data_IF_772071000557
#
_entry.id   IF_772071000557
#
_cell.length_a   1.000
_cell.length_b   1.000
_cell.length_c   1.000
_cell.angle_alpha   90.00
_cell.angle_beta   90.00
_cell.angle_gamma   90.00
#
_symmetry.space_group_name_H-M   'P 1'
#
loop_
_entity.id
_entity.type
_entity.pdbx_description
1 polymer ?
#
# COMPACT_ATOMS: atom_id res chain seq x y z
N UNK A 1 -7.48 84.01 1.82
CA UNK A 1 -7.09 83.52 1.67
C UNK A 1 -7.51 82.18 1.07
N UNK A 2 -7.15 81.98 1.75
CA UNK A 2 -7.08 80.88 1.71
C UNK A 2 -7.05 79.42 1.14
N UNK A 3 -6.95 79.03 1.24
CA UNK A 3 -6.26 78.15 0.61
C UNK A 3 -6.80 76.82 0.51
N UNK A 4 -6.72 75.90 0.98
CA UNK A 4 -6.95 75.16 0.84
C UNK A 4 -6.35 73.84 0.83
N UNK A 5 -5.91 73.24 0.97
CA UNK A 5 -5.69 71.76 0.55
C UNK A 5 -5.89 71.17 0.78
N UNK A 6 -6.08 69.96 0.63
CA UNK A 6 -6.32 69.08 0.32
C UNK A 6 -5.74 68.21 0.56
N UNK A 7 -5.23 67.31 -0.01
CA UNK A 7 -5.08 66.55 0.34
C UNK A 7 -5.25 65.17 0.33
N UNK A 8 -5.08 64.68 -0.31
CA UNK A 8 -5.35 63.60 -0.88
C UNK A 8 -5.04 62.74 -0.42
N UNK A 9 -4.95 62.13 -0.45
CA UNK A 9 -4.52 60.62 -0.13
C UNK A 9 -4.84 59.59 -0.50
N UNK A 10 -4.11 59.02 -1.07
CA UNK A 10 -4.33 58.29 -1.16
C UNK A 10 -4.41 56.76 -0.91
N UNK A 11 -4.29 56.03 -0.77
CA UNK A 11 -4.64 55.40 -0.67
C UNK A 11 -4.41 53.84 -0.84
N UNK A 12 -4.37 53.68 -1.03
CA UNK A 12 -3.73 52.62 -0.47
C UNK A 12 -3.70 51.57 -1.12
N UNK A 13 -4.03 51.25 -1.28
CA UNK A 13 -4.04 50.03 -1.25
C UNK A 13 -3.65 48.90 -0.96
N UNK A 14 -3.72 48.42 -1.14
CA UNK A 14 -3.70 47.48 -1.31
C UNK A 14 -3.63 46.44 -1.43
N UNK A 15 -3.51 45.76 -1.48
CA UNK A 15 -3.19 44.90 -1.93
C UNK A 15 -3.25 43.54 -1.81
N UNK A 16 -2.74 43.38 -1.29
CA UNK A 16 -3.09 42.74 -0.78
C UNK A 16 -2.92 41.15 -1.57
N UNK A 17 -3.48 41.05 -1.51
CA UNK A 17 -3.75 39.77 -1.51
C UNK A 17 -3.67 38.83 -2.15
N UNK A 18 -3.17 37.98 -2.14
CA UNK A 18 -2.42 37.21 -2.82
C UNK A 18 -2.37 36.49 -2.50
N UNK A 19 -1.72 35.83 -2.33
CA UNK A 19 -1.46 34.85 -2.01
C UNK A 19 -2.10 33.45 -2.08
N UNK A 20 -2.11 33.13 -1.36
CA UNK A 20 -2.71 32.25 -1.21
C UNK A 20 -2.69 31.15 -1.92
N UNK A 21 -2.17 31.34 -2.80
CA UNK A 21 -2.08 30.33 -3.53
C UNK A 21 -1.32 29.47 -3.65
N UNK A 22 -0.99 29.65 -2.74
CA UNK A 22 0.47 28.27 -2.70
C UNK A 22 0.00 27.13 -2.01
N UNK A 23 -0.50 27.30 -1.17
CA UNK A 23 -1.09 26.28 -0.03
C UNK A 23 -1.56 24.92 -1.17
N UNK A 24 -2.14 24.94 -1.85
CA UNK A 24 -2.71 24.07 -2.96
C UNK A 24 -1.56 23.02 -3.12
N UNK A 25 -0.52 23.52 -3.84
CA UNK A 25 0.39 22.75 -4.12
C UNK A 25 0.63 21.84 -3.46
N UNK A 26 1.23 22.51 -2.19
CA UNK A 26 2.12 21.45 -0.95
C UNK A 26 1.11 20.49 -0.54
N UNK A 27 -0.50 20.49 -0.72
CA UNK A 27 -1.18 19.58 -0.63
C UNK A 27 -1.69 18.46 -1.26
N UNK A 28 -1.27 18.97 -2.79
CA UNK A 28 -1.15 17.61 -3.68
C UNK A 28 0.24 16.60 -3.60
N UNK A 29 1.34 17.42 -2.83
CA UNK A 29 2.26 16.79 -3.00
C UNK A 29 2.10 15.84 -1.58
N UNK A 30 1.42 16.25 -0.76
CA UNK A 30 1.27 14.83 0.25
C UNK A 30 0.30 13.98 0.31
N UNK A 31 -0.53 14.01 -0.78
CA UNK A 31 -1.76 13.24 -0.84
C UNK A 31 -1.32 12.48 -2.17
N UNK A 32 -0.13 12.21 -2.25
CA UNK A 32 0.16 11.07 -3.20
C UNK A 32 -0.37 9.86 -2.82
N UNK A 33 -0.81 8.75 -3.39
CA UNK A 33 -1.92 7.57 -3.20
C UNK A 33 -0.28 6.85 -2.86
N UNK A 34 -0.04 5.48 -2.23
CA UNK A 34 0.97 4.76 -1.85
C UNK A 34 0.90 4.01 -3.11
N UNK A 35 1.91 3.40 -3.37
CA UNK A 35 1.92 2.71 -4.52
C UNK A 35 1.67 1.12 -3.99
N UNK A 36 0.69 0.78 -4.98
CA UNK A 36 0.25 -1.22 -4.73
C UNK A 36 1.08 -1.58 -5.42
N UNK A 37 1.91 -3.02 -5.18
CA UNK A 37 2.51 -4.08 -6.13
C UNK A 37 1.51 -4.40 -7.39
N UNK A 38 2.21 -5.04 -8.37
CA UNK A 38 1.27 -5.50 -9.58
C UNK A 38 0.81 -6.56 -9.03
N UNK A 39 -0.67 -7.09 -9.37
CA UNK A 39 -1.01 -8.30 -8.87
C UNK A 39 -2.19 -8.54 -9.34
N UNK A 40 -2.20 -9.24 -10.43
CA UNK A 40 -3.49 -9.58 -11.49
C UNK A 40 -4.99 -10.46 -10.30
N UNK A 41 -5.93 -10.37 -11.03
CA UNK A 41 -7.65 -10.83 -10.20
C UNK A 41 -6.88 -12.48 -10.12
N UNK A 42 -7.12 -13.11 -9.39
CA UNK A 42 -7.51 -14.77 -9.12
C UNK A 42 -5.61 -14.80 -8.85
N UNK A 43 -4.93 -14.24 -8.72
CA UNK A 43 -3.58 -14.40 -7.78
C UNK A 43 -3.25 -13.84 -6.81
N UNK A 44 -2.58 -14.28 -5.71
CA UNK A 44 -1.83 -14.54 -4.75
C UNK A 44 -0.41 -14.29 -5.05
N UNK A 45 0.38 -12.60 -4.98
CA UNK A 45 1.32 -12.36 -4.92
C UNK A 45 2.01 -11.96 -3.77
N UNK A 46 3.64 -12.25 -3.83
CA UNK A 46 4.26 -11.94 -2.76
C UNK A 46 5.68 -11.67 -3.10
N UNK A 47 5.93 -10.97 -2.43
CA UNK A 47 7.60 -10.13 -2.90
C UNK A 47 8.27 -10.34 -1.71
N UNK A 48 9.46 -10.18 -2.17
CA UNK A 48 10.86 -10.60 -1.17
C UNK A 48 11.02 -9.28 -0.23
N UNK A 49 10.61 -7.96 -0.52
CA UNK A 49 10.53 -6.66 0.05
C UNK A 49 9.54 -6.60 0.62
N UNK A 50 9.93 -5.51 1.62
CA UNK A 50 8.27 -4.73 1.99
C UNK A 50 7.67 -3.91 0.78
N UNK A 51 6.91 -3.09 0.90
CA UNK A 51 5.93 -2.20 -0.09
C UNK A 51 6.17 -2.91 -1.18
N UNK A 52 5.81 -4.01 -1.22
CA UNK A 52 5.77 -4.57 -2.58
C UNK A 52 6.81 -4.32 -3.73
N UNK A 53 8.10 -4.81 -3.09
CA UNK A 53 9.31 -4.98 -3.81
C UNK A 53 10.07 -6.16 -4.01
N UNK A 54 11.00 -6.11 -4.42
CA UNK A 54 12.01 -6.87 -4.73
C UNK A 54 11.20 -7.93 -5.68
N UNK A 55 11.97 -8.78 -5.85
CA UNK A 55 11.30 -10.75 -6.77
C UNK A 55 9.57 -10.73 -5.93
N UNK A 56 9.00 -11.03 -7.39
CA UNK A 56 7.84 -11.38 -7.11
C UNK A 56 7.50 -12.97 -7.09
N UNK A 57 6.58 -13.17 -6.53
CA UNK A 57 5.94 -14.94 -6.76
C UNK A 57 4.98 -14.63 -7.15
N UNK A 58 4.48 -15.16 -7.83
CA UNK A 58 2.73 -15.25 -8.36
C UNK A 58 2.13 -16.54 -8.56
N UNK A 59 1.08 -16.66 -7.72
CA UNK A 59 0.36 -18.25 -7.22
C UNK A 59 -0.77 -17.32 -8.12
N UNK A 60 -1.29 -18.37 -8.97
CA UNK A 60 -2.43 -18.76 -9.52
C UNK A 60 -3.38 -19.91 -8.82
N UNK A 61 -4.90 -19.17 -8.43
CA UNK A 61 -6.14 -20.19 -7.69
C UNK A 61 -5.94 -21.40 -8.52
N UNK A 62 -5.83 -21.14 -9.64
CA UNK A 62 -6.35 -22.49 -10.51
C UNK A 62 -5.29 -23.38 -9.88
N UNK A 63 -3.91 -22.83 -9.96
CA UNK A 63 -2.86 -24.06 -10.13
C UNK A 63 -2.55 -24.36 -8.30
N UNK A 64 -3.24 -24.51 -7.07
CA UNK A 64 -2.96 -24.23 -6.18
C UNK A 64 -4.10 -25.47 -5.84
N UNK A 65 -4.00 -26.58 -4.74
CA UNK A 65 -4.83 -26.99 -4.04
C UNK A 65 -5.21 -26.34 -2.56
N UNK A 66 -6.44 -26.30 -2.60
CA UNK A 66 -6.78 -25.66 -1.77
C UNK A 66 -6.72 -26.27 -0.52
N UNK A 67 -6.52 -25.30 0.55
CA UNK A 67 -6.28 -26.15 2.08
C UNK A 67 -5.26 -26.91 1.91
N UNK A 68 -4.20 -26.78 0.96
CA UNK A 68 -3.02 -27.69 1.48
C UNK A 68 -1.76 -26.56 1.86
N UNK A 69 -0.98 -26.58 2.32
CA UNK A 69 0.67 -26.14 2.63
C UNK A 69 1.27 -26.09 1.22
N UNK A 70 1.48 -24.52 0.86
CA UNK A 70 2.74 -24.76 -0.05
C UNK A 70 3.65 -23.99 0.46
N UNK A 71 4.41 -24.12 0.07
CA UNK A 71 5.65 -23.56 0.97
C UNK A 71 6.27 -23.00 -0.06
N UNK A 72 6.67 -21.60 0.47
CA UNK A 72 7.94 -21.08 -1.06
C UNK A 72 8.73 -22.03 -1.57
N UNK A 73 9.35 -21.24 -2.65
CA UNK A 73 10.98 -22.16 -3.02
C UNK A 73 11.71 -22.01 -1.86
N UNK A 74 12.73 -23.01 -1.90
CA UNK A 74 13.72 -22.86 -0.75
C UNK A 74 14.73 -22.00 -0.90
N UNK A 75 14.56 -21.22 0.45
CA UNK A 75 15.80 -19.51 0.23
C UNK A 75 14.71 -18.74 -0.10
N UNK A 76 14.00 -18.84 -0.08
CA UNK A 76 13.23 -17.44 -0.76
C UNK A 76 12.09 -17.33 0.29
N UNK A 77 11.91 -15.92 0.90
CA UNK A 77 10.55 -15.10 1.37
C UNK A 77 9.96 -14.12 0.93
N UNK A 78 9.17 -13.85 1.81
CA UNK A 78 8.43 -12.76 1.41
C UNK A 78 8.11 -11.95 2.24
N UNK A 79 7.68 -10.60 2.44
CA UNK A 79 7.70 -9.43 3.07
C UNK A 79 6.42 -8.71 2.90
N UNK A 80 6.13 -8.61 1.91
CA UNK A 80 4.73 -7.96 1.43
C UNK A 80 4.26 -8.89 0.45
N UNK A 81 2.21 -8.69 0.19
CA UNK A 81 1.73 -9.32 -0.25
C UNK A 81 0.42 -8.79 -0.83
N UNK A 82 -0.20 -9.47 -1.78
CA UNK A 82 -1.60 -9.42 -2.27
C UNK A 82 -2.74 -10.10 -2.60
N UNK A 83 -3.54 -10.33 -2.19
CA UNK A 83 -4.61 -11.46 -2.34
C UNK A 83 -5.94 -11.37 -3.09
N UNK A 84 -5.50 -11.53 -4.35
CA UNK A 84 -6.88 -11.17 -5.56
C UNK A 84 -7.29 -12.39 -5.34
N UNK A 85 -6.78 -13.46 -4.99
CA UNK A 85 -7.54 -15.00 -5.10
C UNK A 85 -8.67 -15.06 -5.15
N UNK A 86 -9.41 -14.63 -4.42
CA UNK A 86 -11.04 -14.49 -4.21
C UNK A 86 -11.59 -15.13 -2.81
N UNK A 87 -10.29 -15.59 -2.10
CA UNK A 87 -10.95 -16.34 -0.95
C UNK A 87 -9.66 -16.36 -0.12
N UNK A 88 -9.89 -16.45 1.32
CA UNK A 88 -8.78 -16.23 2.53
C UNK A 88 -7.42 -16.71 2.02
N UNK A 89 -6.86 -16.04 2.16
CA UNK A 89 -5.10 -16.99 2.25
C UNK A 89 -4.44 -16.72 3.56
N UNK A 90 -3.63 -17.76 4.21
CA UNK A 90 -3.20 -18.18 5.52
C UNK A 90 -1.52 -17.57 5.00
N UNK A 91 -0.99 -16.39 5.48
CA UNK A 91 0.53 -16.90 5.06
C UNK A 91 1.44 -17.07 6.75
N UNK A 92 2.46 -18.10 6.18
CA UNK A 92 2.95 -18.86 7.27
C UNK A 92 4.67 -18.29 8.00
N UNK A 93 5.11 -18.31 8.76
CA UNK A 93 6.31 -18.22 9.01
C UNK A 93 7.22 -19.29 8.98
N UNK A 94 6.21 -20.67 9.56
CA UNK A 94 6.83 -21.78 9.17
C UNK A 94 6.74 -22.63 7.70
N UNK A 95 7.66 -22.72 6.99
CA UNK A 95 7.74 -23.82 5.94
C UNK A 95 6.64 -24.78 5.66
N UNK A 96 6.32 -25.34 6.66
CA UNK A 96 5.17 -26.25 7.18
C UNK A 96 3.88 -26.08 7.78
N UNK A 97 3.67 -24.72 7.55
CA UNK A 97 2.46 -24.00 8.13
C UNK A 97 2.25 -24.66 9.24
N UNK A 98 3.10 -24.40 10.29
CA UNK A 98 2.89 -24.92 11.32
C UNK A 98 2.31 -23.72 12.24
N UNK A 99 1.13 -23.85 13.35
CA UNK A 99 0.80 -23.04 13.71
C UNK A 99 1.70 -22.09 15.20
N UNK A 100 2.37 -23.09 15.45
CA UNK A 100 3.39 -22.77 16.78
C UNK A 100 4.29 -21.71 16.36
N UNK A 101 4.39 -21.20 14.98
CA UNK A 101 5.04 -20.18 14.52
C UNK A 101 4.09 -19.29 14.42
N UNK A 102 4.43 -17.96 13.89
CA UNK A 102 3.43 -16.46 13.35
C UNK A 102 3.05 -17.50 12.03
N UNK A 103 1.38 -16.81 12.10
CA UNK A 103 0.75 -17.08 10.90
C UNK A 103 -0.13 -15.82 10.85
N UNK A 104 -0.93 -15.32 9.86
CA UNK A 104 -1.84 -14.31 9.63
C UNK A 104 -2.58 -14.42 8.48
N UNK A 105 -4.20 -14.36 8.97
CA UNK A 105 -4.92 -14.64 7.83
C UNK A 105 -5.09 -13.09 6.82
N UNK A 106 -5.47 -13.53 6.03
CA UNK A 106 -5.57 -12.16 4.79
C UNK A 106 -6.38 -12.68 3.80
N UNK A 107 -7.73 -11.24 4.25
CA UNK A 107 -8.99 -11.79 3.42
C UNK A 107 -9.05 -11.64 2.08
N UNK A 108 -9.33 -11.85 1.39
CA UNK A 108 -9.48 -11.61 -0.20
C UNK A 108 -9.64 -10.17 -0.58
N UNK A 109 -8.73 -9.45 -1.13
CA UNK A 109 -8.48 -7.69 -1.70
C UNK A 109 -7.70 -7.49 -0.71
N UNK A 110 -6.96 -8.18 0.34
CA UNK A 110 -6.00 -7.53 0.88
C UNK A 110 -4.51 -7.26 -0.06
N UNK A 111 -4.53 -5.92 0.78
CA UNK A 111 -2.70 -5.85 -0.03
C UNK A 111 -1.84 -5.05 1.27
N UNK A 112 -1.10 -6.21 1.84
CA UNK A 112 -0.20 -6.00 3.14
C UNK A 112 1.19 -5.75 2.98
N UNK A 113 1.61 -4.11 2.81
CA UNK A 113 2.78 -3.40 2.56
C UNK A 113 3.62 -4.33 3.38
N UNK A 114 3.50 -5.01 4.30
CA UNK A 114 4.62 -5.40 5.28
C UNK A 114 3.72 -6.75 5.97
N UNK A 115 4.49 -7.61 5.83
CA UNK A 115 3.76 -8.63 6.80
C UNK A 115 4.65 -8.33 8.45
N UNK A 116 4.12 -9.24 9.53
CA UNK A 116 5.34 -8.77 10.79
C UNK A 116 6.27 -10.19 10.82
N UNK A 117 6.01 -10.74 9.86
CA UNK A 117 7.03 -12.18 9.54
C UNK A 117 7.57 -12.31 8.72
N UNK A 118 8.54 -13.22 8.32
CA UNK A 118 9.18 -13.68 6.81
C UNK A 118 8.30 -14.57 6.50
N UNK A 119 7.31 -14.45 5.14
CA UNK A 119 6.50 -15.40 5.15
C UNK A 119 7.33 -16.87 4.03
N UNK A 120 7.09 -17.70 4.82
CA UNK A 120 7.34 -18.92 4.04
C UNK A 120 6.59 -19.98 3.26
N UNK A 121 5.17 -19.92 3.67
CA UNK A 121 4.74 -20.75 3.16
C UNK A 121 3.23 -19.82 3.43
N UNK A 122 2.24 -20.87 2.52
CA UNK A 122 0.70 -20.02 2.28
C UNK A 122 -0.41 -21.16 2.32
N UNK A 123 -1.91 -20.67 2.65
CA UNK A 123 -2.45 -21.87 2.68
C UNK A 123 -3.63 -21.18 1.94
N UNK A 124 -4.70 -21.58 0.92
CA UNK A 124 -5.81 -20.78 0.44
C UNK A 124 -6.75 -21.42 0.44
N UNK A 125 -7.62 -20.85 1.37
CA UNK A 125 -9.06 -21.20 2.09
C UNK A 125 -10.02 -21.62 1.24
N UNK A 126 -11.09 -22.78 1.03
CA UNK A 126 -12.21 -22.42 0.19
C UNK A 126 -13.01 -21.19 0.66
N UNK A 127 -12.72 -20.69 2.18
CA UNK A 127 -13.75 -19.57 1.84
C UNK A 127 -13.41 -19.00 3.67
#
# INVERSE_FOLDING_TARGET
MRKIITAAVPALALTAALTATLVPAAAAWAAAPPRLGSCGAGQLCLWRGGDFTGARQTHELAGVDIESCVPLPSGTTAASLANRTGRPVTAYQSRECAETAEFRTYPTGSWAPETPYQVRAFKIWER
#
